data_IF_553833335772
#
_entry.id   IF_553833335772
#
_cell.length_a   1.000
_cell.length_b   1.000
_cell.length_c   1.000
_cell.angle_alpha   90.00
_cell.angle_beta   90.00
_cell.angle_gamma   90.00
#
_symmetry.space_group_name_H-M   'P 1'
#
loop_
_entity.id
_entity.type
_entity.pdbx_description
1 polymer ?
#
# COMPACT_ATOMS: atom_id res chain seq x y z
N UNK A 1 -1.74 22.90 14.30
CA UNK A 1 -1.30 22.33 15.40
C UNK A 1 -0.41 21.31 14.88
N UNK A 2 0.91 21.76 14.93
CA UNK A 2 1.88 19.90 14.10
C UNK A 2 1.87 19.08 15.20
N UNK A 3 1.32 18.04 15.38
CA UNK A 3 1.53 16.94 15.87
C UNK A 3 2.30 15.87 15.57
N UNK A 4 4.01 16.20 15.78
CA UNK A 4 4.80 15.32 15.49
C UNK A 4 4.64 13.88 15.38
N UNK A 5 4.54 13.19 14.29
CA UNK A 5 4.10 11.57 14.41
C UNK A 5 5.01 10.88 14.83
N UNK A 6 4.95 9.92 15.84
CA UNK A 6 6.13 9.46 16.03
C UNK A 6 4.97 8.28 16.19
N UNK A 7 6.35 7.14 15.88
CA UNK A 7 5.88 5.29 15.46
C UNK A 7 6.99 4.16 16.42
N UNK A 8 7.46 4.90 17.60
CA UNK A 8 8.55 4.47 18.67
C UNK A 8 8.12 3.30 18.65
N UNK A 9 8.66 1.64 18.48
CA UNK A 9 8.32 0.64 19.26
C UNK A 9 7.79 -0.05 18.45
N UNK A 10 6.89 0.32 17.46
CA UNK A 10 5.58 -0.02 16.42
C UNK A 10 6.69 -1.36 15.68
N UNK A 11 6.36 -2.24 15.68
CA UNK A 11 6.34 -3.23 14.87
C UNK A 11 5.79 -3.59 13.61
N UNK A 12 6.41 -3.01 12.41
CA UNK A 12 6.26 -2.96 11.18
C UNK A 12 6.82 -4.05 10.15
N UNK A 13 5.81 -4.10 9.29
CA UNK A 13 5.99 -5.48 8.25
C UNK A 13 6.19 -4.65 7.13
N UNK A 14 6.97 -4.09 6.34
CA UNK A 14 7.04 -3.70 4.67
C UNK A 14 7.35 -4.65 3.89
N UNK A 15 6.20 -5.01 2.93
CA UNK A 15 6.77 -6.07 1.51
C UNK A 15 7.51 -5.20 0.76
N UNK A 16 8.46 -6.03 0.32
CA UNK A 16 9.08 -5.33 -1.04
C UNK A 16 9.96 -4.06 -0.72
N UNK A 17 10.60 -4.00 0.22
CA UNK A 17 10.91 -2.88 0.79
C UNK A 17 12.29 -2.28 0.36
N UNK A 18 12.99 -2.75 -0.92
CA UNK A 18 14.70 -2.25 -1.12
C UNK A 18 14.37 -1.52 -2.03
N UNK A 19 13.67 -1.31 -2.67
CA UNK A 19 13.48 -0.13 -3.68
C UNK A 19 12.39 0.42 -4.23
N UNK A 20 12.51 1.29 -4.38
CA UNK A 20 11.28 2.34 -5.16
C UNK A 20 10.52 2.97 -3.86
N UNK A 21 9.33 2.72 -3.82
CA UNK A 21 8.33 3.12 -2.42
C UNK A 21 8.54 2.46 -2.07
N UNK A 22 8.83 0.68 -1.43
CA UNK A 22 9.15 0.24 -0.75
C UNK A 22 10.42 0.84 0.79
N UNK A 23 11.43 1.25 -0.58
CA UNK A 23 12.39 1.65 0.56
C UNK A 23 12.07 3.21 1.08
N UNK A 24 11.27 3.87 0.34
CA UNK A 24 11.23 4.94 0.67
C UNK A 24 10.37 4.57 2.57
N UNK A 25 9.29 3.79 2.28
CA UNK A 25 8.04 3.79 3.32
C UNK A 25 8.95 2.88 4.02
N UNK A 26 10.21 2.23 4.19
CA UNK A 26 11.62 1.27 5.22
C UNK A 26 11.90 3.03 6.36
N UNK A 27 12.48 3.70 4.87
CA UNK A 27 13.04 4.76 5.06
C UNK A 27 12.37 5.65 6.70
N UNK A 28 11.25 6.35 5.92
CA UNK A 28 10.18 6.89 7.00
C UNK A 28 10.15 6.58 8.40
N UNK A 29 9.65 4.98 7.92
CA UNK A 29 9.08 3.97 9.46
C UNK A 29 9.94 3.91 10.53
N UNK A 30 11.20 3.86 10.07
CA UNK A 30 12.98 4.13 10.67
C UNK A 30 12.70 5.16 11.37
N UNK A 31 13.16 6.37 10.48
CA UNK A 31 12.95 7.66 10.91
C UNK A 31 12.35 8.06 11.98
N UNK A 32 11.10 7.58 12.12
CA UNK A 32 10.13 7.46 13.05
C UNK A 32 10.08 6.87 14.10
N UNK A 33 11.41 5.72 14.29
CA UNK A 33 11.37 5.23 15.51
C UNK A 33 10.35 3.64 15.33
N UNK A 34 10.00 3.27 14.52
CA UNK A 34 9.64 1.81 14.38
C UNK A 34 10.67 0.88 13.69
N UNK A 35 10.33 0.01 14.49
CA UNK A 35 10.99 -1.14 14.19
C UNK A 35 10.69 -2.42 13.37
N UNK A 36 11.08 -2.16 12.19
CA UNK A 36 11.14 -2.24 11.15
C UNK A 36 11.20 -3.75 9.92
N UNK A 37 10.74 -5.02 9.87
CA UNK A 37 11.09 -6.05 8.72
C UNK A 37 10.69 -5.67 7.53
N UNK A 38 11.14 -5.90 6.17
CA UNK A 38 11.41 -6.06 5.21
C UNK A 38 11.72 -6.95 4.31
N UNK A 39 10.74 -7.34 3.31
CA UNK A 39 11.58 -8.63 2.07
C UNK A 39 11.62 -7.84 0.82
N UNK A 40 12.48 -8.66 0.32
CA UNK A 40 12.57 -9.09 -1.29
C UNK A 40 13.39 -9.90 -1.43
N UNK A 41 13.29 -10.71 -3.10
CA UNK A 41 14.30 -11.74 -3.71
C UNK A 41 15.62 -11.92 -2.77
N UNK A 42 16.39 -11.09 -2.85
CA UNK A 42 18.07 -10.79 -2.55
C UNK A 42 17.97 -9.53 -1.75
N UNK A 43 18.60 -10.19 -1.14
CA UNK A 43 19.04 -9.45 0.21
C UNK A 43 20.13 -8.17 -0.59
N UNK A 44 19.70 -6.51 -0.43
CA UNK A 44 20.36 -5.56 -0.90
C UNK A 44 21.62 -5.44 0.30
N UNK A 45 23.37 -5.08 -0.76
CA UNK A 45 24.34 -4.95 0.10
C UNK A 45 23.90 -3.28 1.28
N UNK A 46 22.76 -2.52 1.15
CA UNK A 46 23.19 -1.75 2.04
C UNK A 46 22.22 -1.79 3.17
N UNK A 47 21.37 -3.28 2.98
CA UNK A 47 19.99 -3.16 4.21
C UNK A 47 20.47 -4.33 5.20
N UNK A 48 20.47 -4.17 6.57
CA UNK A 48 21.00 -4.62 7.53
C UNK A 48 20.15 -6.31 7.40
N UNK A 49 20.60 -7.50 8.26
CA UNK A 49 20.32 -8.69 7.94
C UNK A 49 19.31 -8.56 8.97
N UNK A 50 19.30 -8.02 10.25
CA UNK A 50 18.21 -7.89 11.38
C UNK A 50 17.22 -7.46 10.88
N UNK A 51 16.42 -6.56 9.74
CA UNK A 51 15.78 -6.00 9.35
C UNK A 51 15.50 -6.38 8.15
N UNK A 52 16.19 -7.74 7.56
CA UNK A 52 15.80 -8.14 6.33
C UNK A 52 15.01 -9.90 6.08
N UNK A 53 14.09 -9.96 5.57
CA UNK A 53 14.13 -11.54 4.89
C UNK A 53 13.58 -11.73 3.63
N UNK A 54 15.07 -12.65 2.89
CA UNK A 54 15.28 -12.96 1.78
C UNK A 54 13.74 -13.93 1.59
N UNK A 55 12.71 -13.40 0.85
CA UNK A 55 11.62 -14.48 0.19
C UNK A 55 11.04 -13.71 -1.16
N UNK A 56 10.68 -14.95 -1.86
CA UNK A 56 9.80 -14.33 -2.72
C UNK A 56 8.55 -14.60 -2.43
N UNK A 57 7.60 -13.45 -1.82
CA UNK A 57 6.50 -13.55 -2.06
C UNK A 57 4.97 -14.05 -2.74
N UNK A 58 5.97 -14.31 -4.37
CA UNK A 58 5.13 -14.95 -5.40
C UNK A 58 4.60 -16.63 -4.89
N UNK A 59 4.98 -16.77 -3.98
CA UNK A 59 5.53 -18.58 -3.57
C UNK A 59 4.40 -18.44 -2.79
N UNK A 60 4.27 -19.72 -1.93
CA UNK A 60 3.72 -19.80 -0.01
C UNK A 60 4.41 -19.96 0.46
N UNK A 61 5.46 -21.12 0.02
CA UNK A 61 6.91 -20.98 1.51
C UNK A 61 7.12 -19.62 1.45
N UNK A 62 7.35 -18.95 0.55
CA UNK A 62 8.08 -17.63 0.72
C UNK A 62 7.14 -16.45 1.39
N UNK A 63 5.58 -16.28 1.47
CA UNK A 63 4.93 -15.60 2.86
C UNK A 63 4.98 -16.24 4.15
N UNK A 64 4.94 -17.91 3.68
CA UNK A 64 5.45 -18.51 5.41
C UNK A 64 6.47 -18.33 5.84
N UNK A 65 7.94 -18.28 5.41
CA UNK A 65 8.81 -17.82 5.64
C UNK A 65 8.99 -16.37 6.24
N UNK A 66 8.39 -15.24 5.36
CA UNK A 66 7.88 -14.07 5.85
C UNK A 66 7.37 -14.03 7.46
N UNK A 67 5.92 -14.74 7.55
CA UNK A 67 5.51 -14.47 8.35
C UNK A 67 5.61 -15.54 9.78
N UNK A 68 6.81 -16.20 9.63
CA UNK A 68 7.45 -16.67 10.96
C UNK A 68 8.79 -15.75 11.15
N UNK A 69 9.04 -15.15 10.06
CA UNK A 69 9.98 -14.31 10.65
C UNK A 69 9.65 -13.00 11.73
N UNK A 70 8.30 -12.66 11.18
CA UNK A 70 7.79 -11.54 12.06
C UNK A 70 7.36 -11.84 13.56
N UNK A 71 6.98 -13.09 13.62
CA UNK A 71 6.30 -13.77 14.64
C UNK A 71 8.05 -14.19 15.83
N UNK A 72 8.63 -14.45 15.31
CA UNK A 72 9.59 -15.05 15.46
C UNK A 72 10.76 -13.43 16.35
N UNK A 73 10.54 -12.76 15.41
CA UNK A 73 11.63 -11.32 15.81
C UNK A 73 10.74 -10.58 16.57
N UNK A 74 9.36 -10.41 16.34
CA UNK A 74 8.62 -9.54 16.83
C UNK A 74 7.40 -10.14 17.77
N UNK A 75 7.21 -11.37 17.70
CA UNK A 75 6.49 -11.77 18.76
C UNK A 75 4.50 -11.64 17.95
N UNK A 76 4.36 -10.44 17.02
CA UNK A 76 3.17 -10.01 16.18
C UNK A 76 3.65 -8.64 15.71
N UNK A 77 2.92 -8.25 15.06
CA UNK A 77 2.86 -7.03 14.35
C UNK A 77 1.96 -5.98 14.74
N UNK A 78 2.18 -4.70 14.68
CA UNK A 78 1.58 -3.43 14.96
C UNK A 78 0.74 -3.24 13.08
N UNK A 79 1.75 -2.74 12.29
CA UNK A 79 1.35 -2.67 10.94
C UNK A 79 1.97 -3.50 9.79
N UNK A 80 1.16 -3.70 8.87
CA UNK A 80 2.04 -4.57 7.16
C UNK A 80 1.26 -3.53 6.67
N UNK A 81 2.16 -3.50 5.32
CA UNK A 81 2.43 -2.67 4.70
C UNK A 81 2.33 -3.27 3.27
N UNK A 82 1.63 -3.55 2.29
CA UNK A 82 1.87 -4.48 1.07
C UNK A 82 2.21 -3.30 -0.03
N UNK A 83 3.49 -3.80 -0.45
CA UNK A 83 3.68 -3.11 -1.17
C UNK A 83 4.13 -4.12 -2.48
N UNK A 84 4.60 -5.00 -2.34
CA UNK A 84 4.56 -5.87 -3.21
C UNK A 84 3.97 -6.14 -4.54
N UNK A 85 4.10 -5.68 -5.69
CA UNK A 85 3.32 -5.86 -6.51
C UNK A 85 4.24 -5.22 -8.51
N UNK A 86 3.86 -5.64 -9.14
CA UNK A 86 4.05 -5.22 -11.00
C UNK A 86 3.41 -6.13 -11.83
N UNK A 87 4.10 -6.09 -13.18
CA UNK A 87 3.32 -6.84 -14.05
C UNK A 87 4.85 -7.22 -14.84
N UNK A 88 4.59 -9.02 -15.64
CA UNK A 88 5.46 -9.36 -16.50
C UNK A 88 4.48 -9.60 -17.50
N UNK A 89 3.49 -9.24 -17.74
CA UNK A 89 2.29 -10.28 -18.94
C UNK A 89 2.86 -9.35 -20.18
N UNK A 90 2.58 -9.97 -21.10
CA UNK A 90 3.07 -9.64 -22.43
C UNK A 90 1.92 -8.93 -23.38
N UNK A 91 3.13 -7.76 -23.98
CA UNK A 91 2.12 -7.02 -25.55
C UNK A 91 1.21 -8.20 -25.93
N UNK A 92 -0.08 -8.10 -26.51
CA UNK A 92 -1.11 -8.66 -27.30
C UNK A 92 -2.22 -8.33 -26.15
N UNK A 93 -2.72 -7.57 -25.41
CA UNK A 93 -4.10 -7.65 -24.96
C UNK A 93 -4.25 -8.94 -23.97
N UNK A 94 -5.75 -9.03 -24.10
CA UNK A 94 -6.38 -10.17 -23.43
C UNK A 94 -5.98 -11.50 -24.21
N UNK A 95 -6.17 -11.92 -25.13
CA UNK A 95 -5.84 -13.13 -26.03
C UNK A 95 -4.27 -13.60 -25.39
N UNK A 96 -3.49 -12.49 -25.36
CA UNK A 96 -1.86 -13.14 -25.20
C UNK A 96 -1.72 -13.22 -23.56
N UNK A 97 -2.85 -13.31 -22.76
CA UNK A 97 -3.06 -13.83 -21.01
C UNK A 97 -3.22 -15.20 -21.18
N UNK A 98 -2.18 -16.21 -21.70
CA UNK A 98 -2.56 -17.72 -20.92
C UNK A 98 -2.74 -17.87 -19.60
N UNK A 99 -2.99 -18.93 -18.97
CA UNK A 99 -3.42 -19.35 -18.01
C UNK A 99 -1.85 -18.90 -16.52
N UNK A 100 -1.09 -19.13 -17.05
CA UNK A 100 0.74 -18.88 -16.49
C UNK A 100 0.59 -17.51 -16.37
N UNK A 101 0.39 -16.77 -17.11
CA UNK A 101 0.46 -15.05 -16.82
C UNK A 101 -0.18 -14.41 -16.13
N UNK A 102 -1.66 -15.07 -16.47
CA UNK A 102 -2.93 -14.56 -15.41
C UNK A 102 -2.46 -15.16 -13.99
N UNK A 103 -2.16 -16.46 -13.54
CA UNK A 103 -1.54 -16.60 -12.27
C UNK A 103 -0.13 -16.43 -11.87
N UNK A 104 0.59 -16.24 -12.39
CA UNK A 104 1.84 -14.99 -12.09
C UNK A 104 1.17 -13.60 -11.84
N UNK A 105 0.37 -13.00 -12.47
CA UNK A 105 -0.42 -11.69 -12.00
C UNK A 105 -1.02 -11.58 -10.74
N UNK A 106 -2.08 -12.96 -10.38
CA UNK A 106 -2.38 -13.06 -9.18
C UNK A 106 -1.60 -13.54 -7.85
N UNK A 107 -0.74 -14.45 -8.13
CA UNK A 107 0.52 -14.57 -7.27
C UNK A 107 1.55 -13.52 -6.71
N UNK A 108 1.51 -12.37 -7.67
CA UNK A 108 2.03 -11.36 -7.16
C UNK A 108 1.48 -10.01 -6.58
N UNK A 109 0.48 -9.73 -7.29
CA UNK A 109 -0.24 -9.05 -6.89
C UNK A 109 -1.15 -9.25 -5.60
N UNK A 110 -2.22 -10.18 -5.55
CA UNK A 110 -3.15 -10.38 -5.00
C UNK A 110 -2.67 -11.43 -3.40
N UNK A 111 -2.34 -12.54 -4.29
CA UNK A 111 -1.97 -13.87 -3.26
C UNK A 111 -0.72 -13.12 -1.97
N UNK A 112 0.16 -12.28 -2.22
CA UNK A 112 1.11 -12.71 -0.90
C UNK A 112 0.24 -11.73 0.32
N UNK A 113 -0.86 -10.58 -0.20
CA UNK A 113 -1.66 -9.76 0.83
C UNK A 113 -2.07 -10.66 1.69
N UNK A 114 -3.26 -11.41 0.56
CA UNK A 114 -3.71 -12.74 1.65
C UNK A 114 -3.06 -13.49 2.34
N UNK A 115 -2.48 -14.29 1.98
CA UNK A 115 -1.27 -15.41 2.33
C UNK A 115 -0.89 -14.51 3.45
N UNK A 116 -0.69 -13.45 3.58
CA UNK A 116 0.09 -12.91 5.09
C UNK A 116 -0.43 -12.43 6.20
N UNK A 117 -1.74 -12.20 5.36
CA UNK A 117 -2.78 -11.46 6.29
C UNK A 117 -3.76 -12.83 7.20
N UNK A 118 -3.86 -13.45 6.20
CA UNK A 118 -4.44 -15.12 7.02
C UNK A 118 -3.58 -15.32 8.11
N UNK A 119 -1.97 -15.08 8.23
CA UNK A 119 -1.49 -15.33 8.99
C UNK A 119 -1.02 -14.82 10.13
N UNK A 120 -0.89 -13.48 9.78
CA UNK A 120 -0.67 -12.35 10.80
C UNK A 120 -1.73 -11.51 11.59
N UNK A 121 -2.79 -11.16 10.57
CA UNK A 121 -3.75 -10.50 11.37
C UNK A 121 -4.71 -11.04 12.50
N UNK A 122 -4.42 -12.66 12.50
CA UNK A 122 -5.47 -12.97 13.94
C UNK A 122 -4.27 -12.83 14.96
N UNK A 123 -3.62 -12.38 14.89
CA UNK A 123 -2.55 -11.68 16.19
C UNK A 123 -3.14 -10.54 16.49
N UNK A 124 -3.61 -9.29 15.32
CA UNK A 124 -3.80 -8.13 15.49
C UNK A 124 -5.02 -7.99 16.28
N UNK A 125 -6.21 -8.73 15.61
CA UNK A 125 -7.46 -8.86 16.14
C UNK A 125 -7.45 -9.91 17.70
N UNK A 126 -6.48 -10.35 17.90
CA UNK A 126 -6.49 -10.54 19.65
C UNK A 126 -5.61 -9.37 20.18
N UNK A 127 -4.58 -8.63 19.50
CA UNK A 127 -4.49 -7.55 20.23
C UNK A 127 -5.28 -6.09 20.39
N UNK A 128 -6.78 -6.04 19.49
CA UNK A 128 -7.56 -5.67 19.37
C UNK A 128 -7.10 -3.99 18.92
N UNK A 129 -5.86 -4.18 18.05
CA UNK A 129 -4.86 -3.16 17.54
C UNK A 129 -4.14 -3.51 16.18
N UNK A 130 -4.19 -3.24 15.52
CA UNK A 130 -3.19 -2.74 13.82
C UNK A 130 -3.81 -2.12 12.79
N UNK A 131 -2.87 -1.76 11.93
CA UNK A 131 -3.23 -1.47 10.80
C UNK A 131 -2.94 -2.18 9.53
N UNK A 132 -3.50 -2.17 8.23
CA UNK A 132 -2.89 -3.23 7.09
C UNK A 132 -3.02 -2.26 6.18
N UNK A 133 -1.91 -1.78 5.23
CA UNK A 133 -1.97 -0.79 3.73
C UNK A 133 -1.91 -1.84 2.73
N UNK A 134 -2.56 -1.59 2.11
CA UNK A 134 -2.19 -2.61 0.53
C UNK A 134 -2.47 -1.24 -0.36
N UNK A 135 -0.89 -1.58 -0.66
CA UNK A 135 -0.63 -0.77 -2.35
C UNK A 135 -1.25 -1.25 -3.51
N UNK A 136 -1.99 -0.26 -3.65
CA UNK A 136 -3.30 -0.67 -4.99
C UNK A 136 -2.48 -0.15 -6.72
N UNK A 137 -3.10 0.26 -7.21
CA UNK A 137 -3.13 0.63 -8.61
C UNK A 137 -3.73 1.42 -8.87
N UNK A 138 -4.30 2.82 -9.65
CA UNK A 138 -5.34 3.14 -10.77
C UNK A 138 -5.71 2.60 -11.59
N UNK A 139 -4.94 1.36 -11.99
CA UNK A 139 -5.46 0.37 -13.27
C UNK A 139 -6.13 -0.95 -12.67
N UNK A 140 -6.74 -0.88 -11.30
CA UNK A 140 -8.04 -0.95 -11.08
C UNK A 140 -9.21 -0.23 -11.54
N UNK A 141 -9.34 0.47 -11.60
CA UNK A 141 -10.69 1.42 -12.55
C UNK A 141 -10.00 1.79 -13.99
N UNK A 142 -8.91 1.86 -14.34
CA UNK A 142 -8.41 2.27 -15.52
C UNK A 142 -7.55 0.91 -15.87
N UNK A 143 -7.89 0.37 -16.60
CA UNK A 143 -6.90 -0.92 -16.87
C UNK A 143 -6.40 -0.49 -18.43
N UNK A 144 -5.28 -0.95 -18.60
CA UNK A 144 -4.48 -0.75 -19.81
C UNK A 144 -4.50 -1.64 -20.29
N UNK A 145 -5.35 -1.79 -21.69
CA UNK A 145 -5.90 -3.27 -21.83
C UNK A 145 -4.88 -4.05 -22.65
N UNK A 146 -3.95 -3.61 -23.50
CA UNK A 146 -3.05 -3.99 -24.21
C UNK A 146 -1.87 -5.24 -23.30
N UNK A 147 -1.78 -4.68 -21.96
CA UNK A 147 -0.97 -5.50 -21.41
C UNK A 147 -0.98 -5.59 -20.07
N UNK A 148 -1.56 -5.43 -19.21
CA UNK A 148 -1.92 -5.15 -17.82
C UNK A 148 -3.36 -5.66 -17.10
N UNK A 149 -4.12 -5.87 -18.02
CA UNK A 149 -5.69 -6.45 -17.84
C UNK A 149 -5.55 -7.32 -16.36
N UNK A 150 -4.40 -8.65 -16.64
CA UNK A 150 -4.51 -9.35 -15.68
C UNK A 150 -3.99 -8.83 -14.02
N UNK A 151 -3.35 -7.34 -14.20
CA UNK A 151 -2.61 -7.17 -13.31
C UNK A 151 -4.00 -6.12 -12.69
N UNK A 152 -4.28 -5.38 -13.56
CA UNK A 152 -5.79 -4.39 -13.11
C UNK A 152 -6.31 -5.33 -12.50
N UNK A 153 -6.96 -6.67 -13.10
CA UNK A 153 -8.28 -7.28 -11.92
C UNK A 153 -7.48 -7.27 -10.89
N UNK A 154 -6.08 -8.10 -10.70
CA UNK A 154 -5.82 -8.49 -9.37
C UNK A 154 -5.35 -7.56 -8.17
N UNK A 155 -5.26 -6.05 -8.48
CA UNK A 155 -5.24 -4.57 -8.08
C UNK A 155 -6.65 -3.93 -7.72
N UNK A 156 -7.75 -4.10 -8.30
CA UNK A 156 -9.22 -4.18 -8.27
C UNK A 156 -9.87 -5.52 -7.13
N UNK A 157 -9.37 -6.73 -7.19
CA UNK A 157 -9.56 -7.98 -6.12
C UNK A 157 -8.90 -7.57 -4.72
N UNK A 158 -7.85 -6.92 -4.65
CA UNK A 158 -6.99 -6.58 -3.57
C UNK A 158 -7.34 -5.24 -2.49
N UNK A 159 -8.25 -4.59 -3.88
CA UNK A 159 -9.16 -3.11 -3.23
C UNK A 159 -10.55 -3.24 -2.49
N UNK A 160 -10.74 -4.70 -3.22
CA UNK A 160 -12.34 -4.85 -2.27
C UNK A 160 -12.09 -5.42 -0.91
N UNK A 161 -10.72 -5.84 -0.25
CA UNK A 161 -10.13 -6.04 0.85
C UNK A 161 -10.51 -5.03 1.95
N UNK A 162 -10.65 -3.74 1.41
CA UNK A 162 -10.20 -2.95 2.33
C UNK A 162 -11.22 -2.03 2.24
N UNK A 163 -11.33 -1.01 3.76
CA UNK A 163 -12.55 -0.16 3.83
C UNK A 163 -12.28 1.38 3.78
N UNK A 164 -10.74 1.63 3.86
CA UNK A 164 -10.24 3.00 4.03
C UNK A 164 -9.33 3.61 3.00
N UNK A 165 -8.80 4.49 2.08
CA UNK A 165 -8.34 4.61 0.98
C UNK A 165 -6.97 5.73 1.44
N UNK A 166 -5.70 5.75 1.48
CA UNK A 166 -4.98 7.05 1.22
C UNK A 166 -4.34 7.49 0.14
N UNK A 167 -4.27 8.39 -0.81
CA UNK A 167 -4.11 9.17 -1.94
C UNK A 167 -2.80 9.97 -1.78
N UNK A 168 -1.89 9.91 -2.36
CA UNK A 168 -0.77 10.64 -2.03
C UNK A 168 -0.58 11.23 -3.89
N UNK A 169 -0.95 12.41 -3.37
CA UNK A 169 -1.69 13.56 -4.89
C UNK A 169 -0.28 14.01 -4.92
N UNK A 170 0.34 13.93 -6.29
CA UNK A 170 1.41 14.95 -7.38
C UNK A 170 0.61 16.21 -7.80
N UNK A 171 1.51 17.25 -7.25
CA UNK A 171 0.68 18.38 -8.01
C UNK A 171 1.94 19.00 -9.16
N UNK A 172 1.37 19.85 -9.80
CA UNK A 172 2.02 20.52 -10.92
C UNK A 172 3.21 21.93 -10.17
N UNK A 173 2.31 22.40 -9.51
CA UNK A 173 3.25 23.52 -9.25
C UNK A 173 3.94 23.79 -7.42
N UNK A 174 4.04 22.63 -7.10
CA UNK A 174 5.00 22.92 -5.79
C UNK A 174 4.87 23.54 -4.75
N UNK A 175 3.25 24.28 -4.39
CA UNK A 175 2.90 25.44 -3.70
C UNK A 175 2.07 26.59 -4.45
N UNK A 176 2.33 26.74 -5.64
CA UNK A 176 2.12 27.84 -6.41
C UNK A 176 0.61 27.68 -6.87
N UNK A 177 -0.39 28.13 -7.28
CA UNK A 177 -1.47 28.47 -8.21
C UNK A 177 -2.11 26.99 -8.24
N UNK A 178 -2.81 26.34 -7.42
CA UNK A 178 -4.13 26.01 -7.42
C UNK A 178 -4.72 25.73 -5.88
N UNK A 179 -6.06 25.58 -5.77
CA UNK A 179 -6.65 25.53 -4.33
C UNK A 179 -6.84 24.21 -3.72
N UNK A 180 -6.30 23.09 -4.11
CA UNK A 180 -6.32 21.84 -4.14
C UNK A 180 -6.34 21.34 -2.33
N UNK A 181 -5.54 22.08 -1.88
CA UNK A 181 -6.29 22.03 -0.35
C UNK A 181 -7.54 22.45 -0.16
N UNK A 182 -8.10 23.71 0.08
CA UNK A 182 -9.07 24.07 0.12
C UNK A 182 -10.30 23.53 -0.57
N UNK A 183 -10.31 22.76 -1.95
CA UNK A 183 -11.11 21.53 -2.75
C UNK A 183 -10.78 20.39 -1.41
N UNK A 184 -10.06 19.81 -1.69
CA UNK A 184 -9.74 18.67 -0.25
C UNK A 184 -10.52 18.87 0.97
N UNK A 185 -10.28 20.13 1.54
CA UNK A 185 -11.33 20.25 3.09
C UNK A 185 -12.73 20.35 2.60
N UNK A 186 -12.91 20.76 1.19
CA UNK A 186 -14.55 20.65 0.82
C UNK A 186 -15.03 19.19 1.25
N UNK A 187 -14.27 18.42 0.63
CA UNK A 187 -15.11 16.53 0.70
C UNK A 187 -15.21 16.19 1.99
N UNK A 188 -16.28 15.42 2.53
CA UNK A 188 -16.28 15.37 4.13
C UNK A 188 -15.55 13.87 4.49
N UNK A 189 -15.55 13.10 3.66
CA UNK A 189 -15.00 12.33 3.34
C UNK A 189 -12.85 12.30 3.92
N UNK A 190 -12.67 13.40 3.55
CA UNK A 190 -11.44 13.60 3.91
C UNK A 190 -10.90 13.87 5.47
N UNK A 191 -10.56 12.58 6.22
CA UNK A 191 -10.07 12.85 7.56
C UNK A 191 -8.56 13.39 7.70
N UNK A 192 -7.95 13.24 6.83
CA UNK A 192 -6.15 13.96 6.68
C UNK A 192 -5.87 14.59 5.64
N UNK A 193 -5.19 15.48 5.76
CA UNK A 193 -4.28 15.92 4.26
C UNK A 193 -2.99 16.29 4.96
N UNK A 194 -2.03 16.04 4.95
CA UNK A 194 -0.70 15.89 5.15
C UNK A 194 0.53 16.16 3.93
N UNK A 195 1.08 17.57 4.39
CA UNK A 195 1.47 17.96 3.23
C UNK A 195 3.44 17.35 3.24
N UNK A 196 3.65 17.09 2.01
CA UNK A 196 4.93 16.17 2.39
C UNK A 196 6.06 17.07 1.64
N UNK A 197 7.31 16.64 1.96
CA UNK A 197 8.20 17.30 1.20
C UNK A 197 9.09 16.02 0.38
N UNK A 198 9.13 16.23 -0.97
CA UNK A 198 9.82 15.23 -2.12
C UNK A 198 9.29 15.32 -3.40
N UNK A 199 8.97 14.21 -3.93
CA UNK A 199 8.54 14.41 -4.76
C UNK A 199 6.98 13.82 -4.72
N UNK A 200 6.23 13.40 -3.93
CA UNK A 200 4.72 13.58 -3.54
C UNK A 200 4.83 14.67 -2.25
N UNK A 201 3.61 15.50 -3.26
CA UNK A 201 2.72 17.10 -2.37
C UNK A 201 2.21 16.66 -0.68
N UNK A 202 1.33 15.79 -1.34
CA UNK A 202 -0.33 15.73 -1.12
C UNK A 202 -0.04 13.65 0.28
N UNK A 203 -0.37 13.67 1.44
CA UNK A 203 -1.03 12.74 1.91
C UNK A 203 -2.47 12.87 1.68
N UNK A 204 -3.68 12.42 1.66
CA UNK A 204 -4.79 12.38 2.14
C UNK A 204 -5.37 11.20 2.38
N UNK A 205 -5.65 11.24 3.31
CA UNK A 205 -6.52 10.34 4.25
C UNK A 205 -7.69 10.08 4.01
N UNK A 206 -8.67 9.13 3.40
CA UNK A 206 -10.25 9.46 3.15
C UNK A 206 -10.75 8.03 3.28
N UNK A 207 -12.36 8.23 4.25
CA UNK A 207 -12.81 7.32 4.76
C UNK A 207 -14.35 7.64 4.16
N UNK A 208 -14.91 6.16 3.39
CA UNK A 208 -16.08 6.34 3.29
C UNK A 208 -16.81 5.28 2.95
N UNK A 209 -17.97 5.10 3.23
CA UNK A 209 -18.82 4.10 3.60
C UNK A 209 -18.59 2.48 2.24
N UNK A 210 -18.70 3.48 1.03
CA UNK A 210 -18.60 2.42 -0.26
C UNK A 210 -17.32 2.75 -1.03
N UNK A 211 -16.68 1.56 -1.40
CA UNK A 211 -15.43 1.73 -2.57
C UNK A 211 -15.51 2.60 -3.59
N UNK A 212 -17.05 2.33 -4.15
CA UNK A 212 -17.51 3.66 -5.21
C UNK A 212 -17.45 4.94 -4.72
N UNK A 213 -17.69 5.32 -3.48
CA UNK A 213 -17.65 6.71 -3.20
C UNK A 213 -16.27 6.87 -3.28
N UNK A 214 -15.45 6.43 -2.91
CA UNK A 214 -14.47 6.47 -2.99
C UNK A 214 -13.52 6.63 -4.37
N UNK A 215 -13.82 6.18 -5.45
CA UNK A 215 -13.70 6.06 -6.62
C UNK A 215 -14.50 7.32 -7.11
N UNK A 216 -15.31 8.02 -6.69
CA UNK A 216 -16.03 9.14 -6.87
C UNK A 216 -14.80 10.32 -6.43
N UNK A 217 -14.58 10.37 -4.96
CA UNK A 217 -13.84 11.11 -4.27
C UNK A 217 -12.57 11.50 -5.03
N UNK A 218 -11.82 9.92 -5.59
CA UNK A 218 -10.46 10.01 -6.44
C UNK A 218 -10.89 10.92 -7.77
N UNK A 219 -11.64 10.40 -8.73
CA UNK A 219 -12.11 11.05 -9.71
C UNK A 219 -12.17 12.72 -9.69
N UNK A 220 -13.00 13.17 -8.59
CA UNK A 220 -12.80 14.80 -8.21
C UNK A 220 -11.36 14.65 -8.19
N UNK A 221 -11.02 14.75 -7.29
CA UNK A 221 -9.38 15.57 -6.40
C UNK A 221 -8.59 14.89 -8.37
N UNK A 222 -8.84 13.95 -8.64
CA UNK A 222 -8.02 13.87 -9.98
C UNK A 222 -8.20 14.81 -10.88
N UNK A 223 -9.30 15.55 -11.30
CA UNK A 223 -9.58 16.29 -12.08
C UNK A 223 -9.20 17.86 -11.49
N UNK A 224 -9.04 18.15 -10.32
CA UNK A 224 -8.60 19.09 -9.80
C UNK A 224 -7.58 19.76 -10.36
N UNK A 225 -7.65 21.05 -11.22
CA UNK A 225 -6.43 21.85 -12.11
C UNK A 225 -5.24 22.13 -11.08
N UNK A 226 -3.83 21.71 -11.58
CA UNK A 226 -2.64 21.36 -10.53
C UNK A 226 -2.42 20.27 -10.31
N UNK A 227 -3.52 19.16 -10.10
CA UNK A 227 -3.18 17.92 -9.74
C UNK A 227 -2.51 17.22 -11.15
N UNK A 228 -1.27 16.28 -10.70
CA UNK A 228 -0.44 15.59 -11.83
C UNK A 228 -0.75 14.49 -11.98
N UNK A 229 -0.70 13.53 -10.75
CA UNK A 229 -1.07 12.41 -10.82
C UNK A 229 -1.39 12.31 -9.10
N UNK A 230 -2.32 10.58 -8.73
CA UNK A 230 -2.85 10.47 -7.35
C UNK A 230 -2.64 9.08 -7.43
N UNK A 231 -1.34 8.54 -6.66
CA UNK A 231 -1.45 7.03 -6.31
C UNK A 231 -1.95 7.00 -5.29
N UNK A 232 -3.16 6.15 -5.12
CA UNK A 232 -3.88 5.25 -4.34
C UNK A 232 -3.37 3.88 -3.51
N UNK A 233 -3.52 3.83 -2.37
CA UNK A 233 -3.12 3.05 -1.80
C UNK A 233 -4.45 2.72 -0.56
N UNK A 234 -4.99 1.68 -0.36
CA UNK A 234 -6.45 1.48 0.31
C UNK A 234 -5.52 0.92 1.19
N UNK A 235 -6.30 1.16 2.80
CA UNK A 235 -6.29 0.83 4.14
C UNK A 235 -6.96 0.37 4.71
N UNK A 236 -6.72 -1.33 4.89
CA UNK A 236 -7.36 -2.21 5.89
C UNK A 236 -7.67 -1.29 7.26
N UNK A 237 -8.04 -0.18 7.78
CA UNK A 237 -8.45 0.23 8.74
C UNK A 237 -9.11 -0.09 9.29
N UNK A 238 -9.03 -1.56 10.29
CA UNK A 238 -10.02 -1.39 11.60
C UNK A 238 -9.36 -0.80 12.36
N UNK A 239 -9.70 0.32 13.13
CA UNK A 239 -10.25 0.90 14.58
C UNK A 239 -10.50 -0.10 15.05
N UNK A 240 -10.21 -1.30 15.57
CA UNK A 240 -10.92 -2.41 16.40
C UNK A 240 -11.38 -1.72 17.65
N UNK A 241 -12.50 -0.49 17.15
CA UNK A 241 -13.19 0.68 18.56
C UNK A 241 -12.61 -0.36 19.82
N UNK A 242 -12.07 0.64 20.54
CA UNK A 242 -12.33 0.40 21.99
C UNK A 242 -13.65 0.58 22.55
N UNK A 243 -14.47 -0.17 22.16
CA UNK A 243 -15.84 0.16 23.64
C UNK A 243 -15.10 0.23 24.73
#
# INVERSE_FOLDING_TARGET
MSTTLELKDKRVLVTGGTTGIGKAVVGLFRELGARVLTTARKQPADTPADIFVAADLATVEGCDAVAKAVLANFGGVDVIVHVVGGSSAPAGGFAALDEDAWQNELNLNLLPAVRLDRALLPGMLAQRAGVVIHVTSIQRMLPLPESTTAYAAAKAALSTCSKSAVMLVYRKDRMRGADVLAALERIAEVRDCAVLSGEVDLLVQIEAATHERISDIWATISALDGVQNITTSFVLDSVVHKR
#
